data_IF_861256322870
#
_entry.id   IF_861256322870
#
_cell.length_a   1.000
_cell.length_b   1.000
_cell.length_c   1.000
_cell.angle_alpha   90.00
_cell.angle_beta   90.00
_cell.angle_gamma   90.00
#
_symmetry.space_group_name_H-M   'P 1'
#
loop_
_entity.id
_entity.type
_entity.pdbx_description
1 polymer ?
#
# COMPACT_ATOMS: atom_id res chain seq x y z
N UNK A 1 11.06 -57.06 -33.63
CA UNK A 1 11.58 -56.13 -33.11
C UNK A 1 10.50 -54.83 -32.57
N UNK A 2 9.90 -55.02 -31.84
CA UNK A 2 8.18 -53.92 -31.44
C UNK A 2 8.39 -53.57 -30.10
N UNK A 3 9.04 -54.29 -29.28
CA UNK A 3 9.32 -54.10 -27.59
C UNK A 3 10.35 -53.14 -27.01
N UNK A 4 11.03 -52.81 -28.10
CA UNK A 4 12.22 -51.74 -27.62
C UNK A 4 11.41 -50.00 -27.37
N UNK A 5 11.16 -50.29 -28.22
CA UNK A 5 10.72 -48.54 -28.78
C UNK A 5 9.36 -48.37 -27.83
N UNK A 6 8.49 -48.74 -27.08
CA UNK A 6 7.78 -48.23 -26.20
C UNK A 6 7.98 -47.80 -25.12
N UNK A 7 9.27 -48.55 -24.56
CA UNK A 7 10.02 -48.50 -22.60
C UNK A 7 10.62 -47.34 -23.59
N UNK A 8 11.12 -46.64 -24.36
CA UNK A 8 11.79 -45.05 -24.85
C UNK A 8 10.63 -44.09 -24.83
N UNK A 9 9.18 -44.29 -25.49
CA UNK A 9 8.41 -43.16 -24.74
C UNK A 9 7.47 -43.18 -23.82
N UNK A 10 7.93 -44.46 -23.15
CA UNK A 10 6.55 -44.68 -21.49
C UNK A 10 7.64 -43.66 -20.61
N UNK A 11 9.12 -44.07 -20.48
CA UNK A 11 9.81 -42.93 -19.98
C UNK A 11 10.17 -41.59 -20.70
N UNK A 12 10.06 -41.07 -21.40
CA UNK A 12 10.09 -39.84 -21.99
C UNK A 12 9.12 -39.38 -21.61
N UNK A 13 7.64 -39.77 -21.37
CA UNK A 13 6.51 -39.20 -21.11
C UNK A 13 6.36 -38.67 -19.31
N UNK A 14 7.12 -39.65 -18.69
CA UNK A 14 7.52 -39.48 -17.33
C UNK A 14 7.98 -38.20 -16.65
N UNK A 15 9.14 -38.81 -17.77
CA UNK A 15 10.42 -37.27 -17.42
C UNK A 15 9.42 -36.03 -17.68
N UNK A 16 8.95 -35.48 -18.83
CA UNK A 16 8.34 -34.08 -19.56
C UNK A 16 6.91 -34.56 -18.17
N UNK A 17 6.26 -35.07 -17.22
CA UNK A 17 5.16 -35.04 -16.69
C UNK A 17 6.11 -34.46 -15.07
N UNK A 18 7.00 -34.75 -14.80
CA UNK A 18 8.07 -34.66 -13.62
C UNK A 18 8.36 -32.92 -14.19
N UNK A 19 8.86 -32.88 -14.98
CA UNK A 19 9.30 -31.27 -15.41
C UNK A 19 8.48 -30.54 -15.35
N UNK A 20 7.37 -31.10 -16.07
CA UNK A 20 5.74 -30.04 -15.48
C UNK A 20 5.31 -29.52 -14.30
N UNK A 21 5.52 -30.90 -13.86
CA UNK A 21 4.98 -30.30 -12.06
C UNK A 21 5.81 -29.80 -11.28
N UNK A 22 7.79 -30.06 -11.79
CA UNK A 22 8.82 -28.96 -11.51
C UNK A 22 8.64 -27.87 -11.38
N UNK A 23 8.17 -27.43 -12.83
CA UNK A 23 8.27 -26.01 -13.39
C UNK A 23 6.55 -25.11 -12.55
N UNK A 24 5.52 -25.50 -12.49
CA UNK A 24 3.98 -25.44 -11.68
C UNK A 24 4.55 -24.70 -9.82
N UNK A 25 5.42 -25.50 -9.19
CA UNK A 25 5.04 -25.23 -7.65
C UNK A 25 6.07 -24.24 -7.76
N UNK A 26 6.68 -23.47 -8.57
CA UNK A 26 7.34 -22.30 -8.36
C UNK A 26 6.76 -20.89 -8.38
N UNK A 27 5.26 -20.70 -8.99
CA UNK A 27 4.37 -19.80 -9.04
C UNK A 27 3.42 -20.48 -7.92
N UNK A 28 4.02 -20.82 -6.74
CA UNK A 28 3.27 -19.63 -5.92
C UNK A 28 4.04 -18.44 -5.83
N UNK A 29 3.07 -17.26 -6.32
CA UNK A 29 3.15 -16.23 -5.99
C UNK A 29 2.51 -16.34 -4.89
N UNK A 30 3.90 -15.95 -3.32
CA UNK A 30 2.96 -15.93 -2.24
C UNK A 30 2.45 -14.33 -2.63
N UNK A 31 1.20 -14.57 -1.73
CA UNK A 31 0.59 -13.06 -1.18
C UNK A 31 1.39 -12.76 -0.27
N UNK A 32 2.82 -11.94 -0.57
CA UNK A 32 3.92 -11.27 0.24
C UNK A 32 2.64 -9.86 0.54
N UNK A 33 2.49 -10.12 2.13
CA UNK A 33 2.02 -9.04 3.09
C UNK A 33 2.75 -8.22 2.23
N UNK A 34 1.78 -6.88 1.64
CA UNK A 34 2.38 -5.76 1.29
C UNK A 34 3.17 -5.24 2.62
N UNK A 35 3.76 -4.71 3.07
CA UNK A 35 4.58 -3.70 4.29
C UNK A 35 3.66 -2.67 4.31
N UNK A 36 2.74 -1.87 5.20
CA UNK A 36 2.56 -0.86 5.11
C UNK A 36 3.16 -0.39 5.76
N UNK A 37 3.82 1.22 5.30
CA UNK A 37 4.61 2.34 5.32
C UNK A 37 4.16 2.73 7.22
N UNK A 38 2.53 2.62 7.39
CA UNK A 38 2.24 2.89 9.04
C UNK A 38 2.79 1.91 10.02
N UNK A 39 3.46 0.96 9.38
CA UNK A 39 4.11 0.01 10.22
C UNK A 39 5.87 0.08 10.89
N UNK A 40 5.90 1.12 11.00
CA UNK A 40 7.12 1.42 11.20
C UNK A 40 8.46 0.81 11.28
N UNK A 41 8.40 0.04 12.22
CA UNK A 41 8.80 -1.49 13.01
C UNK A 41 9.07 -2.47 11.63
N UNK A 42 8.12 -2.74 11.27
CA UNK A 42 8.39 -3.49 9.79
C UNK A 42 9.63 -3.09 8.62
N UNK A 43 8.36 -1.86 8.73
CA UNK A 43 9.55 -0.74 7.90
C UNK A 43 11.21 -0.09 7.84
N UNK A 44 11.58 -0.41 8.97
CA UNK A 44 12.70 -0.27 9.34
C UNK A 44 13.87 -1.59 9.20
N UNK A 45 12.80 -3.10 9.63
CA UNK A 45 13.13 -4.26 9.37
C UNK A 45 13.91 -4.43 7.78
N UNK A 46 12.75 -3.79 7.12
CA UNK A 46 12.98 -3.84 5.88
C UNK A 46 14.11 -3.43 5.35
N UNK A 47 14.12 -2.17 5.37
CA UNK A 47 14.81 -1.13 4.48
C UNK A 47 15.91 -0.89 5.37
N UNK A 48 16.36 -1.96 6.48
CA UNK A 48 17.97 -1.31 7.40
C UNK A 48 18.00 0.44 7.60
N UNK A 49 16.97 0.61 8.35
CA UNK A 49 16.85 2.31 8.61
C UNK A 49 18.60 2.90 9.26
N UNK A 50 19.12 3.30 8.94
CA UNK A 50 20.19 3.90 10.06
C UNK A 50 19.60 4.69 11.53
N UNK A 51 20.00 4.73 12.80
CA UNK A 51 19.27 5.27 13.47
C UNK A 51 18.86 6.53 13.58
N UNK A 52 19.58 7.55 12.22
CA UNK A 52 18.81 9.09 12.06
C UNK A 52 18.00 8.81 11.02
N UNK A 53 18.11 7.77 9.81
CA UNK A 53 16.94 7.90 9.10
C UNK A 53 15.74 7.50 9.65
N UNK A 54 16.33 6.69 10.64
CA UNK A 54 14.72 6.10 11.64
C UNK A 54 13.99 6.93 12.24
N UNK A 55 14.94 7.84 13.10
CA UNK A 55 13.96 8.91 13.91
C UNK A 55 13.30 9.95 12.62
N UNK A 56 14.06 10.30 11.52
CA UNK A 56 13.47 11.59 10.48
C UNK A 56 12.13 10.81 10.21
N UNK A 57 12.17 9.70 9.55
CA UNK A 57 11.22 8.57 8.37
C UNK A 57 10.03 9.30 10.23
N UNK A 58 10.30 7.97 11.17
CA UNK A 58 9.16 7.92 11.92
C UNK A 58 8.34 8.87 12.07
N UNK A 59 9.08 10.32 12.52
CA UNK A 59 8.45 11.30 12.42
C UNK A 59 7.35 12.09 11.58
N UNK A 60 7.64 11.63 10.23
CA UNK A 60 7.00 11.99 8.83
C UNK A 60 5.72 10.78 9.04
N UNK A 61 6.28 9.93 9.10
CA UNK A 61 5.15 8.86 9.60
C UNK A 61 3.88 9.09 10.27
N UNK A 62 4.22 9.68 11.71
CA UNK A 62 3.42 10.12 13.01
C UNK A 62 2.73 11.47 12.44
N UNK A 63 3.14 11.82 11.61
CA UNK A 63 2.53 13.30 10.61
C UNK A 63 1.13 12.62 9.62
N UNK A 64 2.24 11.29 8.74
CA UNK A 64 0.90 11.59 8.07
C UNK A 64 0.06 10.42 8.47
N UNK A 65 -0.11 9.95 9.74
CA UNK A 65 -1.06 8.94 10.70
C UNK A 65 -1.60 10.24 11.23
N UNK A 66 -1.72 10.73 11.62
CA UNK A 66 -2.37 12.70 11.99
C UNK A 66 -3.06 13.09 11.40
N UNK A 67 -2.55 12.94 10.13
CA UNK A 67 -3.31 13.73 8.83
C UNK A 67 -4.56 12.81 8.92
N UNK A 68 -4.33 11.52 8.52
CA UNK A 68 -5.28 10.42 8.20
C UNK A 68 -7.21 10.71 9.08
N UNK A 69 -6.09 10.50 10.59
CA UNK A 69 -7.12 10.49 11.84
C UNK A 69 -7.75 11.65 11.72
N UNK A 70 -7.28 13.17 11.39
CA UNK A 70 -8.00 14.06 11.59
C UNK A 70 -9.00 14.56 10.23
N UNK A 71 -8.65 13.62 9.17
CA UNK A 71 -9.32 13.70 8.11
C UNK A 71 -10.68 12.42 7.98
N UNK A 72 -10.37 11.65 8.92
CA UNK A 72 -11.74 10.24 9.46
C UNK A 72 -12.24 11.34 10.36
N UNK A 73 -11.91 11.66 11.44
CA UNK A 73 -13.19 12.53 12.42
C UNK A 73 -13.45 13.42 11.38
N UNK A 74 -13.38 14.58 10.50
CA UNK A 74 -14.10 14.89 9.78
C UNK A 74 -15.21 14.43 9.08
N UNK A 75 -14.72 13.67 8.48
CA UNK A 75 -15.85 12.74 7.80
C UNK A 75 -16.43 12.16 8.74
N UNK A 76 -16.01 11.77 10.16
CA UNK A 76 -17.27 10.84 10.63
C UNK A 76 -18.30 11.93 11.61
N UNK A 77 -18.38 13.21 11.53
CA UNK A 77 -18.45 14.39 12.12
C UNK A 77 -19.26 15.09 10.95
N UNK A 78 -19.08 14.81 9.62
CA UNK A 78 -19.97 15.31 8.49
C UNK A 78 -20.86 14.31 8.38
N UNK A 79 -20.79 12.60 8.51
CA UNK A 79 -21.66 11.56 8.28
C UNK A 79 -22.75 11.94 9.41
N UNK A 80 -22.41 12.10 10.65
CA UNK A 80 -23.49 12.30 11.96
C UNK A 80 -24.14 13.31 11.66
N UNK A 81 -23.35 14.43 11.06
CA UNK A 81 -24.62 15.52 10.83
C UNK A 81 -25.49 15.61 9.81
N UNK A 82 -24.91 14.47 8.62
CA UNK A 82 -25.87 14.35 7.78
C UNK A 82 -27.24 13.27 8.78
N UNK A 83 -26.77 12.60 9.60
CA UNK A 83 -28.19 11.96 10.12
C UNK A 83 -29.10 12.33 11.07
N UNK A 84 -28.39 13.69 11.23
CA UNK A 84 -28.97 14.29 12.17
C UNK A 84 -30.35 15.62 11.17
N UNK A 85 -30.02 15.14 10.05
CA UNK A 85 -30.91 15.98 9.02
C UNK A 85 -30.33 17.38 9.34
N UNK A 86 -29.07 17.77 9.73
CA UNK A 86 -28.11 18.94 9.56
C UNK A 86 -27.48 18.89 8.91
N UNK A 87 -27.83 19.49 7.61
CA UNK A 87 -26.93 18.80 6.37
C UNK A 87 -25.93 20.39 6.31
N UNK A 88 -24.98 20.20 6.46
CA UNK A 88 -23.61 20.78 6.19
C UNK A 88 -23.81 22.05 4.67
N UNK A 89 -24.10 23.08 5.14
CA UNK A 89 -23.65 23.98 4.06
C UNK A 89 -23.19 24.11 2.82
N UNK A 90 -23.40 24.43 1.21
CA UNK A 90 -22.56 24.40 0.10
C UNK A 90 -21.17 24.92 0.53
N UNK A 91 -20.85 26.12 0.78
CA UNK A 91 -19.70 26.58 0.94
C UNK A 91 -18.88 25.53 2.42
N UNK A 92 -19.40 24.88 3.79
CA UNK A 92 -19.00 24.19 3.78
C UNK A 92 -18.76 22.41 3.27
N UNK A 93 -19.22 22.08 2.81
CA UNK A 93 -18.69 20.48 1.91
C UNK A 93 -17.74 21.28 1.09
N UNK A 94 -17.57 22.26 0.65
CA UNK A 94 -16.15 23.09 -0.24
C UNK A 94 -15.17 23.17 0.43
N UNK A 95 -15.41 23.85 1.60
CA UNK A 95 -14.21 23.33 2.48
C UNK A 95 -13.76 22.49 3.28
N UNK A 96 -14.70 21.24 3.59
CA UNK A 96 -14.10 20.20 3.62
C UNK A 96 -13.28 18.89 2.37
N UNK A 97 -13.92 19.46 1.15
CA UNK A 97 -13.22 19.05 -0.03
C UNK A 97 -11.61 19.98 -0.27
N UNK A 98 -11.68 20.91 -0.14
CA UNK A 98 -10.59 21.99 -0.40
C UNK A 98 -9.69 21.41 0.77
N UNK A 99 -10.33 20.92 1.97
CA UNK A 99 -9.62 20.50 3.07
C UNK A 99 -8.89 19.45 2.95
N UNK A 100 -9.83 18.23 2.39
CA UNK A 100 -8.95 16.86 2.04
C UNK A 100 -7.66 17.10 0.72
N UNK A 101 -8.02 17.88 -0.33
CA UNK A 101 -7.23 18.16 -1.18
C UNK A 101 -5.46 18.85 -0.80
N UNK A 102 -5.79 19.53 0.04
CA UNK A 102 -4.28 20.28 0.93
C UNK A 102 -3.64 19.10 2.23
N UNK A 103 -4.88 18.08 2.42
CA UNK A 103 -4.57 16.69 3.14
C UNK A 103 -3.47 15.57 2.13
N UNK A 104 -3.93 15.58 0.72
CA UNK A 104 -3.78 14.92 0.18
C UNK A 104 -2.37 15.18 -0.17
N UNK A 105 -2.19 16.33 -0.51
CA UNK A 105 -0.42 17.27 -1.01
C UNK A 105 0.45 17.03 -0.11
N UNK A 106 0.11 17.53 1.08
CA UNK A 106 0.71 16.99 2.36
C UNK A 106 1.58 15.56 2.57
N UNK A 107 0.52 15.00 2.25
CA UNK A 107 0.86 13.28 2.19
C UNK A 107 1.95 13.05 1.87
N UNK A 108 1.75 13.59 0.17
CA UNK A 108 2.46 13.21 -0.87
C UNK A 108 3.65 13.90 -0.30
N UNK A 109 4.24 14.87 -0.20
CA UNK A 109 5.03 15.86 0.33
C UNK A 109 6.13 15.25 1.56
N UNK A 110 5.16 14.43 2.73
CA UNK A 110 5.64 13.64 3.44
C UNK A 110 6.37 12.47 2.86
N UNK A 111 5.58 11.87 2.09
CA UNK A 111 6.29 10.59 1.32
C UNK A 111 7.55 11.08 0.74
N UNK A 112 7.47 11.74 -0.40
CA UNK A 112 8.63 12.48 -0.79
C UNK A 112 10.20 12.97 0.20
N UNK A 113 9.62 13.50 1.33
CA UNK A 113 10.63 13.53 2.45
C UNK A 113 11.29 12.47 2.97
N UNK A 114 10.48 11.34 3.33
CA UNK A 114 11.19 10.38 3.27
C UNK A 114 11.63 9.32 2.44
N UNK A 115 11.31 9.86 0.94
CA UNK A 115 12.10 8.94 0.00
C UNK A 115 13.33 9.35 0.23
N UNK A 116 13.55 10.88 0.15
CA UNK A 116 14.80 11.53 0.32
C UNK A 116 15.77 11.34 1.50
N UNK A 117 15.11 10.74 2.18
CA UNK A 117 16.28 10.24 3.35
C UNK A 117 17.13 8.86 2.78
N UNK A 118 16.19 7.92 1.93
CA UNK A 118 16.78 6.71 1.51
C UNK A 118 17.84 6.82 0.72
N UNK A 119 18.64 5.30 0.48
CA UNK A 119 19.47 5.38 -0.53
C UNK A 119 19.13 4.49 -1.83
N UNK A 120 19.99 4.58 -2.70
CA UNK A 120 19.54 3.65 -4.03
C UNK A 120 18.67 2.51 -3.26
N UNK A 121 19.65 1.26 -2.76
CA UNK A 121 18.90 0.20 -2.14
C UNK A 121 17.66 0.11 -1.20
N UNK A 122 17.57 1.41 -0.46
CA UNK A 122 16.31 1.65 0.16
C UNK A 122 15.32 2.21 -0.94
N UNK A 123 16.03 2.89 -1.80
CA UNK A 123 14.20 3.31 -2.53
C UNK A 123 13.61 2.30 -3.60
N UNK A 124 15.07 1.48 -3.69
CA UNK A 124 13.93 0.30 -4.66
C UNK A 124 13.15 -0.59 -3.58
N UNK A 125 13.35 -0.78 -2.25
CA UNK A 125 12.92 -1.71 -1.30
C UNK A 125 11.55 -1.01 -0.78
N UNK A 126 11.70 0.04 -0.78
CA UNK A 126 10.58 1.61 -0.68
C UNK A 126 9.43 1.54 -1.52
N UNK A 127 9.64 1.36 -3.22
CA UNK A 127 9.01 1.09 -3.95
C UNK A 127 7.36 0.25 -3.58
N UNK A 128 8.33 -1.12 -2.96
CA UNK A 128 7.16 -1.98 -2.68
C UNK A 128 6.21 -1.93 -1.10
N UNK A 129 6.76 -0.76 -0.45
CA UNK A 129 5.80 -0.39 0.33
C UNK A 129 4.31 0.10 0.19
N UNK A 130 3.67 -0.16 1.05
CA UNK A 130 1.98 -0.05 0.74
C UNK A 130 1.96 1.46 1.39
N UNK A 131 1.83 2.44 0.64
CA UNK A 131 2.03 3.86 0.55
C UNK A 131 0.89 4.08 0.98
N UNK A 132 0.24 4.98 2.27
CA UNK A 132 -0.88 5.68 2.89
C UNK A 132 -1.36 6.53 1.75
N UNK A 133 -2.60 6.42 1.04
CA UNK A 133 -3.62 7.18 0.46
C UNK A 133 -4.88 8.42 0.75
N UNK A 134 -5.16 9.04 0.75
CA UNK A 134 -6.17 9.78 0.57
C UNK A 134 -6.86 9.90 -0.90
N UNK A 135 -8.07 9.62 -0.99
CA UNK A 135 -8.53 9.57 -2.22
C UNK A 135 -9.21 10.95 -2.15
N UNK A 136 -9.40 11.45 -3.55
CA UNK A 136 -10.11 13.15 -3.32
C UNK A 136 -11.97 12.67 -2.97
N UNK A 137 -12.39 13.59 -2.27
CA UNK A 137 -13.97 13.68 -1.89
C UNK A 137 -14.95 13.19 -2.91
N UNK A 138 -15.47 12.21 -3.04
CA UNK A 138 -16.89 11.87 -3.97
C UNK A 138 -18.07 13.00 -3.42
N UNK A 139 -18.59 13.01 -4.16
CA UNK A 139 -19.97 13.79 -3.83
C UNK A 139 -21.45 12.87 -3.53
N UNK A 140 -21.02 11.56 -3.08
CA UNK A 140 -21.97 10.88 -2.26
C UNK A 140 -20.75 11.34 -0.70
N UNK A 141 -19.80 11.58 -0.71
CA UNK A 141 -19.53 11.57 0.67
C UNK A 141 -19.35 13.02 1.22
N UNK A 142 -19.93 13.74 0.21
CA UNK A 142 -20.54 14.99 0.69
C UNK A 142 -22.14 15.13 0.59
N UNK A 143 -22.91 14.16 0.43
CA UNK A 143 -23.80 14.23 0.84
C UNK A 143 -24.76 13.09 1.20
N UNK A 144 -24.34 12.16 1.94
CA UNK A 144 -24.33 11.03 2.68
C UNK A 144 -23.26 10.84 3.93
#
# INVERSE_FOLDING_TARGET
>A
MKKIILTREKMKIKLFAIIGYLVLSTFAVTAQDKISLLEIDKVNQLLELSTDQFKIVKIDIDKIKSILEEDKKILSNLRERFKNDDEPGFFEKIGVKRGRDKRIDKIEDLLEEIEDQLNKKQKILFSQIEKPKLNPLSKKELSE
#
